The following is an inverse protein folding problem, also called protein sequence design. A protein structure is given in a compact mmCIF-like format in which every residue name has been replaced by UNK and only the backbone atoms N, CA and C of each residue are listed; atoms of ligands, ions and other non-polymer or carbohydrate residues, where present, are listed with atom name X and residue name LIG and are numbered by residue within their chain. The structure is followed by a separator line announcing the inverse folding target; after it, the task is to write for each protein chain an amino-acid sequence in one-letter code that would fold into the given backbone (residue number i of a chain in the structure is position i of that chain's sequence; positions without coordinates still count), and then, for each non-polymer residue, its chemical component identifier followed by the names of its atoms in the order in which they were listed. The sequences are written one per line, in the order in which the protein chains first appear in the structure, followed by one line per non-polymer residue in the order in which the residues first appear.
data_IF_951819293779
#
_entry.id   IF_951819293779
#
_cell.length_a   1.000
_cell.length_b   1.000
_cell.length_c   1.000
_cell.angle_alpha   90.00
_cell.angle_beta   90.00
_cell.angle_gamma   90.00
#
_symmetry.space_group_name_H-M   'P 1'
#
loop_
_entity.id
_entity.type
_entity.pdbx_description
1 polymer ?
#
# COMPACT_ATOMS: atom_id res chain seq x y z
N UNK A 1 10.69 1.69 2.27
CA UNK A 1 9.78 0.98 2.57
C UNK A 1 8.40 2.33 2.19
N UNK A 2 7.05 2.35 1.86
CA UNK A 2 5.90 2.70 1.87
C UNK A 2 4.54 2.57 3.03
N UNK A 3 4.47 3.21 3.81
CA UNK A 3 3.12 3.25 4.20
C UNK A 3 1.83 3.85 3.89
N UNK A 4 0.87 2.27 3.78
CA UNK A 4 -0.42 3.07 3.51
C UNK A 4 -1.35 3.28 4.60
N UNK A 5 -1.77 4.91 4.96
CA UNK A 5 -2.18 5.56 6.02
C UNK A 5 -3.08 5.45 5.33
N UNK A 6 -3.91 5.10 6.18
CA UNK A 6 -6.05 4.91 5.91
C UNK A 6 -6.68 5.94 7.08
N UNK A 7 -7.08 7.34 6.99
CA UNK A 7 -7.86 8.20 7.43
C UNK A 7 -9.21 7.54 7.48
N UNK A 8 -9.47 6.60 8.30
CA UNK A 8 -10.87 6.08 9.47
C UNK A 8 -10.51 6.78 9.71
N UNK A 9 -11.78 8.23 10.32
CA UNK A 9 -12.03 8.72 11.38
C UNK A 9 -12.27 8.22 12.67
N UNK A 10 -11.35 8.23 13.30
CA UNK A 10 -10.56 7.17 14.46
C UNK A 10 -10.04 6.16 14.99
N UNK A 11 -9.63 5.85 13.74
CA UNK A 11 -8.85 3.70 13.96
C UNK A 11 -7.68 3.94 12.47
N UNK A 12 -6.68 4.57 12.74
CA UNK A 12 -5.50 4.20 11.98
C UNK A 12 -5.54 2.70 11.86
N UNK A 13 -5.78 2.51 10.56
CA UNK A 13 -5.20 1.41 10.42
C UNK A 13 -3.86 1.58 9.47
N UNK A 14 -2.45 0.93 9.98
CA UNK A 14 -1.70 1.15 9.43
C UNK A 14 -1.30 -0.11 8.53
N UNK A 15 -1.29 -0.24 7.63
CA UNK A 15 -0.46 -1.46 6.69
C UNK A 15 0.77 -0.65 5.66
N UNK A 16 1.54 -1.79 5.74
CA UNK A 16 3.02 -1.60 4.93
C UNK A 16 3.30 -1.45 3.61
N UNK A 17 3.95 -1.75 2.92
CA UNK A 17 4.08 -1.65 1.16
C UNK A 17 5.86 -2.06 0.84
N UNK A 18 5.64 -2.17 -0.55
CA UNK A 18 7.47 -1.97 -1.17
C UNK A 18 7.29 -1.54 -2.63
N UNK A 19 7.89 -0.86 -2.71
CA UNK A 19 8.05 -0.63 -4.46
C UNK A 19 8.67 -1.25 -4.87
N UNK A 20 7.93 -2.00 -5.88
CA UNK A 20 8.41 -2.86 -6.68
C UNK A 20 8.61 -2.62 -8.15
N UNK A 21 8.26 -1.05 -8.45
CA UNK A 21 8.24 -1.26 -10.13
C UNK A 21 8.37 0.93 -9.90
N UNK A 22 8.84 1.29 -10.69
CA UNK A 22 8.14 2.86 -11.22
C UNK A 22 6.69 3.22 -10.71
N UNK A 23 5.79 2.56 -11.12
CA UNK A 23 4.23 3.06 -10.25
C UNK A 23 3.65 1.77 -9.58
N UNK A 24 4.02 0.77 -9.14
CA UNK A 24 3.35 -0.31 -8.52
C UNK A 24 4.16 -0.17 -7.15
N UNK A 25 3.39 -0.72 -6.46
CA UNK A 25 3.62 -0.85 -4.57
C UNK A 25 2.96 -2.39 -4.61
N UNK A 26 3.66 -3.23 -3.63
CA UNK A 26 3.41 -5.02 -3.24
C UNK A 26 3.16 -4.41 -2.06
N UNK A 27 1.99 -4.99 -1.87
CA UNK A 27 1.24 -5.08 -0.19
C UNK A 27 0.47 -6.20 0.10
N UNK A 28 -0.53 -6.07 1.39
CA UNK A 28 -1.38 -7.52 1.40
C UNK A 28 -2.45 -7.33 0.77
N UNK A 29 -3.73 -8.18 0.78
CA UNK A 29 -5.03 -8.52 -0.29
C UNK A 29 -5.43 -7.62 0.97
N UNK A 30 -5.53 -8.57 2.51
CA UNK A 30 -6.65 -7.69 3.00
C UNK A 30 -6.11 -5.79 3.44
N UNK A 31 -4.92 -5.85 3.02
CA UNK A 31 -5.04 -4.16 3.44
C UNK A 31 -5.80 -3.51 2.03
N UNK A 32 -6.13 -4.11 0.86
CA UNK A 32 -6.79 -3.18 -0.23
C UNK A 32 -8.55 -3.54 0.39
N UNK A 33 -8.65 -5.48 0.24
CA UNK A 33 -10.19 -5.19 0.32
C UNK A 33 -10.56 -5.92 1.95
N UNK A 34 -11.34 -6.29 2.19
CA UNK A 34 -12.30 -6.41 3.88
C UNK A 34 -13.06 -7.41 3.02
N UNK A 35 -13.73 -8.66 3.75
CA UNK A 35 -14.62 -9.06 3.59
C UNK A 35 -16.09 -8.83 4.53
N UNK A 36 -17.48 -8.32 3.62
CA UNK A 36 -18.31 -7.82 3.91
C UNK A 36 -19.54 -9.06 4.92
N UNK A 37 -19.27 -9.16 6.63
CA UNK A 37 -19.66 -10.19 6.75
C UNK A 37 -21.33 -10.24 7.25
N UNK A 38 -22.00 -9.25 6.14
CA UNK A 38 -23.41 -9.68 5.68
C UNK A 38 -23.58 -10.01 4.66
N UNK A 39 -22.93 -10.10 3.30
CA UNK A 39 -22.54 -10.40 2.09
C UNK A 39 -21.64 -11.61 2.00
N UNK A 40 -20.53 -11.91 2.68
CA UNK A 40 -19.50 -12.61 2.36
C UNK A 40 -19.27 -12.23 1.13
N UNK A 41 -18.80 -11.31 0.14
CA UNK A 41 -18.50 -10.60 -0.35
C UNK A 41 -16.57 -9.52 -0.12
N UNK A 42 -15.94 -9.72 -0.48
CA UNK A 42 -14.50 -8.87 -0.43
C UNK A 42 -15.20 -7.55 -1.09
N UNK A 43 -15.05 -6.50 -0.57
CA UNK A 43 -15.06 -5.06 -0.48
C UNK A 43 -13.83 -4.46 -0.66
N UNK A 44 -13.50 -2.91 -1.39
CA UNK A 44 -12.50 -2.06 -1.32
C UNK A 44 -12.35 -1.53 0.51
N UNK A 45 -11.14 -1.36 1.14
CA UNK A 45 -11.11 -1.26 2.40
C UNK A 45 -11.17 0.38 2.11
N UNK A 46 -10.76 0.49 1.19
CA UNK A 46 -9.81 1.89 0.55
C UNK A 46 -10.93 2.61 -0.74
N UNK A 47 -11.86 2.39 -1.24
CA UNK A 47 -12.01 3.09 -2.36
C UNK A 47 -12.81 4.18 -2.25
N UNK A 48 -13.72 4.23 -0.92
CA UNK A 48 -14.65 5.10 -0.36
C UNK A 48 -13.89 6.61 0.49
N UNK A 49 -12.33 6.11 0.73
CA UNK A 49 -11.96 6.96 1.61
C UNK A 49 -10.27 7.28 1.23
N UNK A 50 -9.58 6.14 0.51
CA UNK A 50 -8.58 6.37 0.83
C UNK A 50 -7.76 6.51 -0.33
N UNK A 51 -7.25 7.59 -0.87
CA UNK A 51 -6.86 7.81 -2.40
C UNK A 51 -5.60 7.95 -2.51
N UNK A 52 -4.21 7.83 -1.20
CA UNK A 52 -3.20 7.91 -0.99
C UNK A 52 -2.53 6.67 -0.74
N UNK A 53 -1.52 6.96 -1.25
CA UNK A 53 0.01 5.56 -0.61
C UNK A 53 1.21 6.80 -0.28
N UNK A 54 1.16 7.09 1.07
CA UNK A 54 2.45 7.60 1.66
C UNK A 54 3.49 6.82 1.27
N UNK A 55 4.56 7.83 0.41
CA UNK A 55 5.92 7.03 0.71
C UNK A 55 6.92 7.44 1.09
N UNK A 56 7.82 6.66 2.31
CA UNK A 56 8.36 7.44 3.19
C UNK A 56 9.71 7.24 2.52
N UNK A 57 10.80 8.70 2.05
CA UNK A 57 11.84 8.45 1.70
C UNK A 57 12.71 8.34 2.74
N UNK A 58 13.16 7.79 3.79
CA UNK A 58 14.14 7.81 4.77
C UNK A 58 13.61 7.13 5.99
N UNK A 59 15.08 6.45 6.80
CA UNK A 59 14.41 5.50 7.43
C UNK A 59 14.04 5.55 9.08
N UNK A 60 14.07 6.91 9.45
CA UNK A 60 14.08 7.56 10.91
C UNK A 60 12.77 8.27 10.79
N UNK A 61 11.65 7.12 11.75
CA UNK A 61 10.40 8.01 12.71
C UNK A 61 10.97 8.79 13.42
N UNK A 62 11.44 10.39 13.02
CA UNK A 62 11.62 10.73 14.00
C UNK A 62 10.23 11.60 14.85
N UNK A 63 9.32 11.33 15.73
CA UNK A 63 8.30 11.77 16.00
C UNK A 63 8.90 13.83 16.04
N UNK A 64 8.12 14.48 15.41
CA UNK A 64 8.11 15.95 15.56
C UNK A 64 8.94 16.31 13.96
N UNK A 65 9.37 15.71 13.11
CA UNK A 65 9.86 16.30 11.74
C UNK A 65 9.58 15.79 10.65
N UNK A 66 9.07 17.19 10.05
CA UNK A 66 7.98 16.80 8.70
C UNK A 66 9.38 16.37 7.76
N UNK A 67 9.06 15.02 7.64
CA UNK A 67 9.88 14.49 6.46
C UNK A 67 8.91 14.40 5.06
N UNK A 68 9.91 14.25 4.12
CA UNK A 68 8.92 14.81 2.51
C UNK A 68 8.25 13.91 2.62
N UNK A 69 6.93 13.76 3.03
CA UNK A 69 5.60 12.91 2.95
C UNK A 69 5.37 13.36 1.38
N UNK A 70 5.60 12.17 0.51
CA UNK A 70 5.12 12.68 -1.01
C UNK A 70 4.07 11.37 -1.23
N UNK A 71 3.20 11.95 -1.11
CA UNK A 71 1.22 11.38 -1.09
C UNK A 71 1.36 11.15 -2.62
N UNK A 72 0.84 9.74 -3.11
CA UNK A 72 0.73 9.10 -4.36
C UNK A 72 -0.66 9.23 -4.89
N UNK A 73 -1.27 8.97 -5.77
CA UNK A 73 -2.52 9.10 -5.64
C UNK A 73 -2.74 7.71 -6.61
N UNK A 74 -3.67 6.78 -5.66
CA UNK A 74 -3.79 5.17 -6.08
C UNK A 74 -4.79 5.41 -7.02
N UNK A 75 -4.26 4.61 -8.39
CA UNK A 75 -4.99 4.91 -9.45
C UNK A 75 -5.93 3.27 -9.59
N UNK A 76 -5.10 2.23 -9.41
CA UNK A 76 -5.39 0.86 -9.47
C UNK A 76 -5.37 0.19 -8.72
N UNK A 77 -6.05 -0.90 -8.08
CA UNK A 77 -5.42 -2.37 -6.89
C UNK A 77 -5.92 -3.62 -7.51
N UNK A 78 -5.21 -4.59 -7.45
CA UNK A 78 -5.10 -5.70 -7.57
C UNK A 78 -5.23 -6.41 -6.16
N UNK A 79 -5.77 -7.75 -6.22
CA UNK A 79 -5.12 -8.49 -5.42
C UNK A 79 -5.21 -10.25 -5.62
N UNK A 80 -4.69 -10.70 -5.26
CA UNK A 80 -4.88 -12.28 -5.31
C UNK A 80 -6.35 -12.64 -5.71
N UNK A 81 -6.72 -13.58 -6.91
CA UNK A 81 -8.31 -13.99 -7.09
C UNK A 81 -8.68 -14.81 -5.80
N UNK A 82 -7.93 -15.69 -5.30
CA UNK A 82 -7.89 -16.67 -4.35
C UNK A 82 -7.89 -16.05 -3.05
N UNK A 83 -7.43 -15.20 -2.71
CA UNK A 83 -7.93 -14.22 -1.66
C UNK A 83 -8.79 -15.01 -0.66
N UNK A 84 -8.21 -15.88 0.76
CA UNK A 84 -9.00 -15.90 1.56
C UNK A 84 -9.19 -14.93 2.96
N UNK A 85 -10.28 -14.63 3.22
CA UNK A 85 -10.96 -14.12 4.07
C UNK A 85 -12.03 -14.74 5.50
N UNK A 86 -11.42 -15.43 6.12
CA UNK A 86 -12.65 -15.86 6.93
C UNK A 86 -12.77 -15.23 8.28
N UNK A 87 -13.90 -14.98 8.79
CA UNK A 87 -13.93 -14.30 10.30
C UNK A 87 -13.33 -13.01 10.40
N UNK A 88 -12.55 -12.09 9.57
CA UNK A 88 -11.83 -10.92 9.53
C UNK A 88 -10.41 -11.95 9.30
N UNK A 89 -10.18 -12.98 9.48
CA UNK A 89 -8.92 -13.48 9.60
C UNK A 89 -8.72 -14.43 7.76
N UNK A 90 -7.41 -13.22 7.96
CA UNK A 90 -6.25 -13.94 6.64
C UNK A 90 -6.20 -15.46 6.84
N UNK A 91 -6.94 -16.07 5.47
CA UNK A 91 -6.38 -17.82 5.87
C UNK A 91 -5.41 -17.93 4.37
N UNK A 92 -5.19 -17.23 3.27
CA UNK A 92 -4.64 -17.58 2.16
C UNK A 92 -3.97 -16.35 1.29
N UNK A 93 -3.27 -16.42 0.60
CA UNK A 93 -3.22 -15.68 -0.97
C UNK A 93 -3.45 -14.04 -0.98
N UNK A 94 -2.85 -14.08 0.44
CA UNK A 94 -3.17 -12.59 1.34
C UNK A 94 -1.95 -11.75 0.40
N UNK A 95 -1.95 -11.46 -0.84
CA UNK A 95 -1.12 -10.50 -1.71
C UNK A 95 -1.80 -9.27 -2.79
N UNK A 96 -1.37 -8.34 -2.93
CA UNK A 96 -1.99 -7.30 -3.43
C UNK A 96 -0.86 -5.95 -4.31
N UNK A 97 -1.62 -5.49 -5.44
CA UNK A 97 -0.74 -4.61 -5.85
C UNK A 97 -1.54 -2.98 -5.85
N UNK A 98 -0.89 -1.91 -5.80
CA UNK A 98 -1.62 -0.66 -6.11
C UNK A 98 -0.53 -0.26 -7.03
N UNK A 99 -1.39 0.57 -8.02
CA UNK A 99 -0.84 1.15 -8.93
C UNK A 99 -1.27 2.72 -8.53
N UNK A 100 0.34 3.68 -8.72
CA UNK A 100 0.25 5.08 -8.85
C UNK A 100 -0.08 5.76 -9.52
N UNK A 101 -0.96 6.95 -9.78
CA UNK A 101 -0.68 7.80 -10.84
C UNK A 101 0.31 8.50 -11.40
N UNK A 102 1.79 9.16 -10.06
CA UNK A 102 2.93 9.34 -10.18
C UNK A 102 3.74 8.91 -9.82
N UNK A 103 4.77 8.65 -10.77
CA UNK A 103 5.79 7.32 -10.15
C UNK A 103 6.73 7.53 -9.19
N UNK A 104 7.39 7.17 -8.63
CA UNK A 104 8.35 6.89 -7.54
C UNK A 104 10.14 7.55 -8.46
N UNK A 105 9.91 8.83 -9.27
CA UNK A 105 10.70 8.99 -9.91
C UNK A 105 11.70 9.69 -8.61
N UNK A 106 13.54 9.35 -9.14
CA UNK A 106 14.49 9.81 -8.31
C UNK A 106 14.80 8.74 -7.05
N UNK A 107 13.57 7.81 -6.57
CA UNK A 107 14.01 6.58 -5.65
C UNK A 107 14.18 5.52 -6.66
N UNK A 108 13.32 5.28 -7.03
CA UNK A 108 13.37 3.72 -8.38
C UNK A 108 14.65 3.96 -8.84
N UNK A 109 14.99 5.20 -9.72
CA UNK A 109 16.53 5.01 -10.52
C UNK A 109 17.53 5.19 -9.47
N UNK A 110 17.50 5.69 -8.35
CA UNK A 110 19.10 5.21 -7.21
C UNK A 110 18.69 3.78 -7.05
N UNK A 111 18.01 2.83 -6.64
CA UNK A 111 18.03 1.61 -6.53
C UNK A 111 18.64 0.60 -7.73
N UNK A 112 18.06 0.93 -8.94
CA UNK A 112 18.62 0.20 -9.85
C UNK A 112 20.03 0.39 -10.62
N UNK A 113 20.60 1.74 -10.06
CA UNK A 113 21.77 2.51 -10.03
C UNK A 113 23.21 1.70 -9.34
N UNK A 114 22.05 0.79 -8.19
CA UNK A 114 23.15 0.57 -6.85
C UNK A 114 23.61 -1.00 -7.37
N UNK A 115 22.44 -1.82 -7.80
CA UNK A 115 22.44 -3.30 -8.48
C UNK A 115 23.97 -3.00 -9.80
N UNK A 116 23.92 -1.82 -10.65
CA UNK A 116 24.97 -2.09 -11.69
C UNK A 116 26.57 -1.49 -11.42
N UNK A 117 26.35 -1.57 -9.99
CA UNK A 117 28.25 -1.11 -9.77
C UNK A 117 29.00 -2.50 -9.81
N UNK A 118 30.36 -2.93 -9.87
CA UNK A 118 30.38 -3.92 -10.15
C UNK A 118 31.20 -4.59 -9.26
#
# INVERSE_FOLDING_TARGET
MVGLMYDYSALRAFCGGSIIAKHWVLTAGHCIVEKNSKTGKLQPLAFYILKTVTARGNTTFISGVAQDFVDHLVIKYLYHDRLSIVEGKVVENDVGLLQVKQGFDGLYERVINLEEQP
#
